data_IF_750760653504
#
_entry.id   IF_750760653504
#
_cell.length_a   1.000
_cell.length_b   1.000
_cell.length_c   1.000
_cell.angle_alpha   90.00
_cell.angle_beta   90.00
_cell.angle_gamma   90.00
#
_symmetry.space_group_name_H-M   'P 1'
#
loop_
_entity.id
_entity.type
_entity.pdbx_description
1 polymer ?
#
# COMPACT_ATOMS: atom_id res chain seq x y z
N UNK A 1 7.00 13.43 -15.03
CA UNK A 1 5.41 12.54 -14.96
C UNK A 1 4.53 12.88 -15.37
N UNK A 2 3.87 11.50 -16.05
CA UNK A 2 2.73 11.88 -17.06
C UNK A 2 1.71 11.62 -16.27
N UNK A 3 0.38 12.27 -16.92
CA UNK A 3 -1.33 12.28 -16.21
C UNK A 3 -1.27 10.92 -16.46
N UNK A 4 -1.45 10.09 -14.93
CA UNK A 4 -1.88 8.60 -14.62
C UNK A 4 -0.89 8.24 -13.66
N UNK A 5 0.49 8.44 -14.01
CA UNK A 5 1.32 7.81 -13.21
C UNK A 5 1.28 7.92 -11.64
N UNK A 6 0.37 8.57 -11.21
CA UNK A 6 0.07 8.75 -9.94
C UNK A 6 -0.40 7.63 -8.98
N UNK A 7 0.43 7.21 -8.05
CA UNK A 7 0.27 5.95 -7.50
C UNK A 7 1.34 4.91 -7.75
N UNK A 8 2.02 4.99 -8.64
CA UNK A 8 2.83 4.16 -9.61
C UNK A 8 4.54 3.81 -8.06
N UNK A 9 4.84 2.31 -8.08
CA UNK A 9 6.12 2.32 -7.35
C UNK A 9 7.47 2.66 -7.88
N UNK A 10 8.31 3.39 -6.74
CA UNK A 10 9.42 3.68 -7.16
C UNK A 10 10.19 2.56 -6.78
N UNK A 11 11.26 2.41 -7.89
CA UNK A 11 12.56 1.08 -7.41
C UNK A 11 13.59 2.28 -7.74
N UNK A 12 14.70 0.95 -6.66
CA UNK A 12 15.85 1.41 -7.17
C UNK A 12 16.56 0.42 -8.13
N UNK A 13 17.71 0.48 -8.31
CA UNK A 13 18.42 -0.09 -9.49
C UNK A 13 18.62 -1.49 -9.48
N UNK A 14 18.62 -1.94 -8.18
CA UNK A 14 18.27 -3.60 -7.89
C UNK A 14 16.53 -3.95 -8.12
N UNK A 15 15.89 -3.03 -8.45
CA UNK A 15 14.70 -3.70 -8.24
C UNK A 15 13.73 -3.92 -6.55
N UNK A 16 14.37 -3.09 -5.60
CA UNK A 16 13.48 -2.85 -4.27
C UNK A 16 12.76 -1.44 -4.20
N UNK A 17 11.50 -1.58 -4.05
CA UNK A 17 10.46 -1.02 -3.75
C UNK A 17 11.28 0.15 -2.74
N UNK A 18 11.00 1.59 -3.22
CA UNK A 18 11.30 2.77 -1.90
C UNK A 18 10.34 3.35 -1.89
N UNK A 19 9.43 3.64 -2.56
CA UNK A 19 8.29 4.38 -2.12
C UNK A 19 7.24 4.31 -3.45
N UNK A 20 6.33 5.57 -3.41
CA UNK A 20 4.64 5.76 -4.66
C UNK A 20 5.38 7.23 -5.03
N UNK A 21 5.19 7.50 -6.02
CA UNK A 21 4.78 8.57 -6.67
C UNK A 21 3.66 9.26 -6.70
N UNK A 22 3.52 10.25 -6.42
CA UNK A 22 2.48 11.35 -5.95
C UNK A 22 2.26 12.45 -6.91
N UNK A 23 3.16 12.91 -7.52
CA UNK A 23 3.68 14.15 -8.21
C UNK A 23 4.78 14.63 -9.02
N UNK A 24 5.26 15.24 -9.84
CA UNK A 24 6.34 15.78 -10.40
C UNK A 24 6.28 17.29 -10.66
N UNK A 25 7.69 17.93 -10.74
CA UNK A 25 7.74 18.89 -11.52
C UNK A 25 6.90 19.46 -13.01
N UNK A 26 6.95 20.58 -13.11
CA UNK A 26 5.70 21.31 -14.22
C UNK A 26 6.66 20.71 -15.00
N UNK A 27 7.81 20.66 -15.61
CA UNK A 27 8.62 20.14 -16.93
C UNK A 27 8.83 18.68 -16.92
N UNK A 28 8.65 18.04 -16.02
CA UNK A 28 8.54 16.61 -15.94
C UNK A 28 9.54 15.92 -15.62
N UNK A 29 10.74 16.62 -15.17
CA UNK A 29 11.92 15.93 -14.94
C UNK A 29 12.39 15.52 -13.32
N UNK A 30 11.56 16.09 -12.78
CA UNK A 30 11.31 15.67 -11.20
C UNK A 30 10.06 14.96 -10.56
N UNK A 31 10.35 14.26 -9.77
CA UNK A 31 9.13 13.21 -9.45
C UNK A 31 9.36 13.62 -7.60
N UNK A 32 8.22 13.74 -7.43
CA UNK A 32 8.13 13.13 -5.78
C UNK A 32 7.27 12.38 -5.93
N UNK A 33 7.75 11.53 -4.48
CA UNK A 33 7.56 10.27 -3.82
C UNK A 33 7.09 10.13 -2.07
N UNK A 34 6.38 9.45 -1.24
CA UNK A 34 6.58 9.21 -0.07
C UNK A 34 7.56 7.90 0.00
N UNK A 35 8.35 8.22 0.79
CA UNK A 35 9.10 7.01 1.28
C UNK A 35 8.06 5.82 1.43
N UNK A 36 8.30 4.25 1.70
CA UNK A 36 7.57 3.44 1.61
C UNK A 36 7.53 2.76 3.38
N UNK A 37 8.39 3.29 4.17
CA UNK A 37 8.55 3.50 5.34
C UNK A 37 7.75 4.33 6.30
N UNK A 38 7.94 5.41 5.65
CA UNK A 38 7.04 6.68 6.04
C UNK A 38 5.22 6.33 5.98
N UNK A 39 5.19 6.07 5.11
CA UNK A 39 3.89 5.38 4.63
C UNK A 39 3.41 4.33 5.40
N UNK A 40 3.75 3.20 5.65
CA UNK A 40 3.77 1.59 6.84
C UNK A 40 3.53 2.28 8.21
N UNK A 41 4.07 3.23 8.39
CA UNK A 41 4.46 3.54 9.85
C UNK A 41 2.76 4.74 10.25
N UNK A 42 3.15 5.59 8.96
CA UNK A 42 1.46 6.13 9.13
C UNK A 42 0.39 5.39 9.48
N UNK A 43 0.42 4.23 8.39
CA UNK A 43 -1.19 3.36 8.26
C UNK A 43 -1.11 2.39 9.60
N UNK A 44 -0.42 2.25 10.31
CA UNK A 44 0.20 1.46 11.16
C UNK A 44 0.00 2.08 12.62
N UNK A 45 -0.04 3.57 12.90
CA UNK A 45 -0.10 5.04 13.86
C UNK A 45 -1.82 5.37 13.55
N UNK A 46 -2.13 4.96 12.23
CA UNK A 46 -3.78 5.18 12.10
C UNK A 46 -4.47 4.57 12.45
N UNK A 47 -4.22 3.21 11.77
CA UNK A 47 -4.82 1.68 12.73
C UNK A 47 -4.68 1.43 13.69
N UNK A 48 -4.03 1.97 14.68
CA UNK A 48 -3.71 2.40 16.28
C UNK A 48 -5.34 2.96 16.75
N UNK A 49 -5.50 4.26 15.95
CA UNK A 49 -5.91 5.79 16.23
C UNK A 49 -7.30 5.41 16.08
N UNK A 50 -7.48 5.06 14.77
CA UNK A 50 -9.14 5.06 13.98
C UNK A 50 -10.19 3.61 14.45
N UNK A 51 -10.75 3.45 15.02
CA UNK A 51 -12.06 2.12 15.57
C UNK A 51 -12.38 1.55 14.07
N UNK A 52 -12.57 2.61 12.94
CA UNK A 52 -12.89 1.66 11.68
C UNK A 52 -12.00 0.73 11.21
N UNK A 53 -10.91 0.63 10.79
CA UNK A 53 -10.02 0.07 10.70
C UNK A 53 -10.49 -1.22 11.76
N UNK A 54 -10.56 -1.31 12.14
CA UNK A 54 -10.74 -2.99 13.31
C UNK A 54 -11.91 -3.61 12.49
N UNK A 55 -12.72 -2.64 12.34
CA UNK A 55 -14.45 -3.15 11.52
C UNK A 55 -14.14 -3.85 10.61
N UNK A 56 -13.21 -3.41 9.66
CA UNK A 56 -12.82 -3.97 8.41
C UNK A 56 -11.97 -5.38 8.68
N UNK A 57 -11.80 -5.49 9.69
CA UNK A 57 -10.94 -6.85 10.19
C UNK A 57 -9.21 -6.68 9.40
N UNK A 58 -8.57 -5.33 9.74
CA UNK A 58 -7.31 -5.00 9.30
C UNK A 58 -6.73 -5.00 10.91
N UNK A 59 -5.75 -6.39 11.01
CA UNK A 59 -4.75 -6.70 12.07
C UNK A 59 -3.56 -6.40 11.63
N UNK A 60 -3.21 -4.96 12.18
CA UNK A 60 -1.16 -4.89 12.31
C UNK A 60 0.16 -6.09 12.41
N UNK A 61 -0.86 -7.62 12.82
CA UNK A 61 -0.11 -8.68 12.69
C UNK A 61 0.15 -8.97 10.97
N UNK A 62 -0.59 -9.02 10.09
CA UNK A 62 -0.65 -8.93 8.76
C UNK A 62 0.45 -8.91 7.66
N UNK A 63 1.87 -8.38 8.27
CA UNK A 63 3.15 -9.17 7.36
C UNK A 63 3.14 -10.50 6.71
N UNK A 64 2.26 -11.61 7.48
CA UNK A 64 1.76 -12.12 6.52
C UNK A 64 0.37 -12.40 5.79
N UNK A 65 0.63 -12.04 4.22
CA UNK A 65 -0.17 -12.36 3.36
C UNK A 65 -1.56 -12.89 3.47
N UNK A 66 -2.46 -12.43 2.76
CA UNK A 66 -3.62 -13.21 2.92
C UNK A 66 -3.28 -14.92 2.15
N UNK A 67 -2.75 -15.59 3.37
CA UNK A 67 -3.40 -17.12 3.12
C UNK A 67 -4.91 -17.41 3.23
N UNK A 68 -5.52 -18.09 2.39
CA UNK A 68 -6.69 -18.49 2.10
C UNK A 68 -7.89 -17.77 1.51
N UNK A 69 -7.82 -17.48 0.58
CA UNK A 69 -9.26 -17.76 -0.41
C UNK A 69 -10.64 -18.88 -0.34
N UNK A 70 -10.78 -19.07 1.23
CA UNK A 70 -12.02 -20.10 1.38
C UNK A 70 -12.74 -19.79 0.20
N UNK A 71 -13.05 -20.81 -0.68
CA UNK A 71 -13.78 -20.87 -1.37
C UNK A 71 -14.92 -21.57 -0.73
N UNK A 72 -15.95 -21.34 -0.55
CA UNK A 72 -17.53 -21.93 0.29
C UNK A 72 -17.79 -23.06 -0.66
N UNK A 73 -17.42 -24.06 -0.24
CA UNK A 73 -17.89 -25.37 -0.14
C UNK A 73 -18.95 -25.87 -0.40
N UNK A 74 -20.30 -25.61 -1.26
CA UNK A 74 -21.75 -25.54 -1.23
C UNK A 74 -22.05 -27.04 -1.14
N UNK A 75 -22.23 -27.56 0.10
CA UNK A 75 -22.59 -29.02 0.07
C UNK A 75 -23.66 -29.34 -0.76
N UNK A 76 -24.19 -29.95 -1.55
CA UNK A 76 -25.69 -30.80 -2.04
C UNK A 76 -25.52 -31.33 -0.78
N UNK A 77 -27.53 -31.89 -0.58
CA UNK A 77 -27.92 -32.36 -0.01
C UNK A 77 -27.83 -33.76 -0.91
#
# INVERSE_FOLDING_TARGET
MAPGDSGSLVFTSTGHVVGIAFGGSHDGDVLYFTHSHDLVDEIKATSKRDPWLKDIGWSSSASAGPSSWGGKQQQSS
#
